data_IF_366478257323
#
_entry.id   IF_366478257323
#
_cell.length_a   1.000
_cell.length_b   1.000
_cell.length_c   1.000
_cell.angle_alpha   90.00
_cell.angle_beta   90.00
_cell.angle_gamma   90.00
#
_symmetry.space_group_name_H-M   'P 1'
#
loop_
_entity.id
_entity.type
_entity.pdbx_description
1 polymer ?
#
# COMPACT_ATOMS: atom_id res chain seq x y z
N UNK A 1 27.18 -6.02 5.08
CA UNK A 1 26.06 -5.16 4.94
C UNK A 1 25.37 -5.34 6.67
N UNK A 2 24.92 -3.93 6.92
CA UNK A 2 24.53 -4.18 8.20
C UNK A 2 22.73 -3.65 8.06
N UNK A 3 22.11 -4.31 8.68
CA UNK A 3 20.42 -4.86 8.94
C UNK A 3 20.09 -3.98 8.76
N UNK A 4 20.59 -2.45 8.87
CA UNK A 4 20.17 -1.19 8.59
C UNK A 4 19.96 -0.78 6.87
N UNK A 5 21.03 -1.23 6.95
CA UNK A 5 21.16 -1.09 5.00
C UNK A 5 20.45 -1.77 4.33
N UNK A 6 20.07 -3.49 4.87
CA UNK A 6 19.53 -4.35 4.04
C UNK A 6 18.15 -3.58 4.21
N UNK A 7 17.58 -3.79 5.38
CA UNK A 7 16.16 -2.60 5.63
C UNK A 7 15.95 -1.69 4.76
N UNK A 8 16.98 -0.65 4.05
CA UNK A 8 16.74 0.64 3.67
C UNK A 8 16.78 -0.05 1.91
N UNK A 9 17.69 -0.97 2.03
CA UNK A 9 17.43 -1.50 -0.10
C UNK A 9 16.20 -2.59 -0.08
N UNK A 10 15.98 -3.36 1.02
CA UNK A 10 14.74 -3.74 0.75
C UNK A 10 13.39 -2.93 0.73
N UNK A 11 13.13 -1.95 1.21
CA UNK A 11 12.34 -0.66 1.59
C UNK A 11 12.23 -0.46 0.15
N UNK A 12 13.27 0.65 -0.61
CA UNK A 12 13.16 0.74 -2.08
C UNK A 12 12.56 0.12 -3.14
N UNK A 13 13.81 -1.62 -2.73
CA UNK A 13 13.32 -2.70 -3.94
C UNK A 13 12.08 -2.65 -4.20
N UNK A 14 10.91 -2.58 -2.28
CA UNK A 14 9.55 -2.72 -2.46
C UNK A 14 8.63 -2.10 -2.87
N UNK A 15 9.24 -1.05 -3.71
CA UNK A 15 8.69 0.44 -4.17
C UNK A 15 8.48 0.15 -6.03
N UNK A 16 9.46 -0.73 -6.58
CA UNK A 16 9.36 -1.36 -7.66
C UNK A 16 8.18 -1.70 -8.20
N UNK A 17 7.48 -2.90 -7.31
CA UNK A 17 6.07 -3.57 -7.97
C UNK A 17 5.03 -2.54 -7.61
N UNK A 18 5.12 -1.08 -7.21
CA UNK A 18 3.93 -0.03 -7.12
C UNK A 18 4.17 0.86 -8.69
N UNK A 19 5.32 0.86 -9.07
CA UNK A 19 5.88 1.70 -9.99
C UNK A 19 5.83 1.35 -11.22
N UNK A 20 6.04 0.14 -11.35
CA UNK A 20 5.72 -0.99 -12.57
C UNK A 20 4.31 -0.70 -13.33
N UNK A 21 3.05 -1.22 -12.59
CA UNK A 21 1.95 -0.92 -13.13
C UNK A 21 1.48 0.34 -13.08
N UNK A 22 1.87 1.09 -12.46
CA UNK A 22 1.62 2.51 -12.97
C UNK A 22 2.24 3.19 -13.62
N UNK A 23 3.35 2.91 -13.97
CA UNK A 23 4.28 3.16 -15.21
C UNK A 23 3.23 2.75 -16.50
N UNK A 24 3.03 1.54 -16.45
CA UNK A 24 2.31 0.88 -17.56
C UNK A 24 1.17 1.26 -18.20
N UNK A 25 0.29 1.50 -16.57
CA UNK A 25 -1.33 2.23 -17.27
C UNK A 25 -1.19 3.55 -17.77
N UNK A 26 -0.29 4.33 -17.05
CA UNK A 26 0.34 5.83 -17.54
C UNK A 26 0.31 5.82 -18.91
N UNK A 27 1.13 4.83 -19.57
CA UNK A 27 1.60 4.92 -20.71
C UNK A 27 0.73 3.87 -21.63
N UNK A 28 -0.19 3.44 -21.14
CA UNK A 28 -1.13 2.78 -21.86
C UNK A 28 -2.54 3.92 -21.93
N UNK A 29 -2.40 4.95 -20.82
CA UNK A 29 -3.21 5.46 -21.11
C UNK A 29 -3.12 7.16 -21.94
N UNK A 30 -1.62 7.66 -21.73
CA UNK A 30 -1.33 8.44 -23.00
C UNK A 30 -1.01 8.35 -24.59
N UNK A 31 -0.93 7.16 -24.82
CA UNK A 31 -0.78 6.54 -26.01
C UNK A 31 -2.10 6.36 -26.85
N UNK A 32 -2.83 6.02 -25.73
CA UNK A 32 -4.82 6.09 -26.54
C UNK A 32 -5.05 4.39 -26.62
N UNK A 33 -3.85 3.70 -25.98
CA UNK A 33 -4.76 1.92 -26.04
C UNK A 33 -5.04 1.72 -24.99
N UNK A 34 -5.77 2.74 -23.77
CA UNK A 34 -7.08 2.01 -22.88
C UNK A 34 -5.93 1.45 -21.97
N UNK A 35 -6.52 1.14 -20.77
CA UNK A 35 -5.90 0.52 -19.16
C UNK A 35 -6.11 -1.05 -19.37
N UNK A 36 -7.31 -1.35 -20.30
CA UNK A 36 -7.25 -3.05 -20.55
C UNK A 36 -5.38 -3.56 -21.73
N UNK A 37 -5.04 -2.59 -21.93
CA UNK A 37 -3.49 -3.01 -22.79
C UNK A 37 -2.54 -3.18 -21.62
N UNK A 38 -2.78 -2.92 -20.38
CA UNK A 38 -1.58 -2.45 -19.29
C UNK A 38 -1.77 -3.59 -18.54
N UNK A 39 -0.82 -4.82 -19.15
CA UNK A 39 -1.14 -6.36 -18.81
C UNK A 39 0.53 -6.38 -17.99
N UNK A 40 0.28 -7.15 -17.40
CA UNK A 40 1.89 -7.67 -16.78
C UNK A 40 1.85 -9.18 -16.85
N UNK A 41 2.34 -10.01 -17.04
CA UNK A 41 2.48 -11.33 -17.56
C UNK A 41 0.68 -11.49 -17.55
N UNK A 42 0.32 -10.99 -18.87
CA UNK A 42 -1.15 -10.98 -18.87
C UNK A 42 -2.02 -10.84 -17.76
N UNK A 43 -1.88 -10.67 -16.42
CA UNK A 43 -2.57 -10.20 -15.74
C UNK A 43 -3.03 -8.45 -15.84
N UNK A 44 -3.89 -8.25 -15.98
CA UNK A 44 -4.49 -6.44 -16.02
C UNK A 44 -3.89 -5.71 -14.89
N UNK A 45 -3.23 -4.58 -15.27
CA UNK A 45 -2.11 -3.45 -14.17
C UNK A 45 -3.07 -3.37 -13.05
N UNK A 46 -4.25 -2.73 -13.03
CA UNK A 46 -4.82 -2.77 -11.72
C UNK A 46 -4.84 -3.73 -10.20
N UNK A 47 -5.32 -4.89 -11.47
CA UNK A 47 -5.30 -5.92 -10.13
C UNK A 47 -3.69 -6.34 -9.63
N UNK A 48 -2.81 -6.38 -10.87
CA UNK A 48 -1.44 -6.50 -9.97
C UNK A 48 -1.18 -5.47 -9.26
N UNK A 49 -1.45 -4.38 -9.54
CA UNK A 49 -1.35 -3.16 -8.32
C UNK A 49 -2.05 -3.14 -7.17
N UNK A 50 -3.66 -3.74 -7.34
CA UNK A 50 -4.16 -3.81 -5.49
C UNK A 50 -3.45 -4.89 -5.39
N UNK A 51 -3.65 -5.90 -5.93
CA UNK A 51 -2.78 -7.21 -5.42
C UNK A 51 -1.36 -7.30 -4.43
N UNK A 52 -0.45 -6.71 -4.72
CA UNK A 52 0.59 -6.06 -3.87
C UNK A 52 0.50 -5.36 -2.98
N UNK A 53 -0.03 -4.45 -3.36
CA UNK A 53 -0.72 -2.97 -2.16
C UNK A 53 -1.09 -3.73 -1.12
N UNK A 54 -2.21 -4.39 -1.34
CA UNK A 54 -2.97 -5.67 -0.20
C UNK A 54 -1.90 -6.47 0.63
N UNK A 55 -0.76 -6.93 -0.25
CA UNK A 55 0.06 -8.08 0.80
C UNK A 55 0.85 -7.60 1.52
N UNK A 56 1.00 -6.04 1.10
CA UNK A 56 2.36 -5.06 1.62
C UNK A 56 1.53 -4.28 3.00
N UNK A 57 0.28 -3.92 2.75
CA UNK A 57 -0.47 -3.43 3.66
C UNK A 57 -0.69 -4.29 4.67
N UNK A 58 -1.01 -5.53 4.62
CA UNK A 58 -1.27 -6.80 5.33
C UNK A 58 0.27 -6.93 6.19
N UNK A 59 0.97 -6.92 5.29
CA UNK A 59 2.72 -7.30 6.24
C UNK A 59 3.27 -6.48 7.06
N UNK A 60 2.56 -4.86 7.02
CA UNK A 60 2.79 -3.75 7.76
C UNK A 60 1.85 -4.20 9.15
N UNK A 61 0.72 -4.18 8.75
CA UNK A 61 -0.45 -4.79 10.25
C UNK A 61 0.16 -5.59 10.64
N UNK A 62 1.17 -6.86 10.32
CA UNK A 62 1.28 -7.30 11.19
C UNK A 62 2.74 -7.00 11.95
N UNK A 63 3.90 -5.95 11.31
CA UNK A 63 4.37 -5.09 11.86
C UNK A 63 3.82 -4.16 13.37
N UNK A 64 3.29 -3.82 13.15
CA UNK A 64 1.85 -2.93 14.04
C UNK A 64 1.40 -3.72 15.23
N UNK A 65 1.05 -4.82 15.03
CA UNK A 65 0.59 -6.05 15.56
C UNK A 65 1.86 -6.61 17.03
N UNK A 66 2.75 -7.43 16.27
CA UNK A 66 4.30 -7.33 16.79
C UNK A 66 4.56 -6.38 17.87
N UNK A 67 4.44 -5.30 17.54
CA UNK A 67 4.89 -3.78 18.54
C UNK A 67 3.81 -3.57 19.35
N UNK A 68 2.97 -3.92 19.46
CA UNK A 68 1.92 -3.76 20.02
C UNK A 68 1.83 -5.43 20.98
N UNK A 69 1.92 -5.65 20.98
CA UNK A 69 1.96 -7.18 21.90
C UNK A 69 3.46 -7.18 23.02
N UNK A 70 4.07 -6.48 22.33
CA UNK A 70 5.54 -6.25 22.87
C UNK A 70 5.18 -4.86 24.35
N UNK A 71 4.41 -4.05 24.16
CA UNK A 71 3.88 -2.84 25.13
C UNK A 71 3.33 -3.28 25.83
N UNK A 72 2.76 -3.11 27.03
CA UNK A 72 2.16 -3.01 28.12
C UNK A 72 1.37 -1.88 28.36
N UNK A 73 1.09 -0.86 27.18
CA UNK A 73 0.65 0.48 26.99
C UNK A 73 -1.08 0.02 26.99
N UNK A 74 -2.36 0.88 27.75
CA UNK A 74 -3.33 0.86 27.30
C UNK A 74 -3.82 1.04 25.95
N UNK A 75 -3.26 1.43 25.56
CA UNK A 75 -3.46 1.74 23.49
C UNK A 75 -2.78 0.37 22.82
N UNK A 76 -2.28 -0.86 23.16
CA UNK A 76 -1.67 -2.06 22.72
C UNK A 76 -3.44 -2.23 22.06
N UNK A 77 -4.21 -2.44 23.14
CA UNK A 77 -5.81 -3.04 22.39
C UNK A 77 -6.23 -2.51 20.76
N UNK A 78 -6.00 -1.26 20.90
CA UNK A 78 -6.50 -0.81 20.39
C UNK A 78 -5.52 -0.92 18.64
N UNK A 79 -3.90 -0.36 19.26
CA UNK A 79 -3.70 -0.64 18.24
C UNK A 79 -3.30 -2.36 17.52
N UNK A 80 -3.45 -3.25 18.29
CA UNK A 80 -3.66 -4.68 17.69
C UNK A 80 -5.24 -4.72 16.68
N UNK A 81 -6.49 -4.14 17.59
CA UNK A 81 -7.57 -4.46 16.63
C UNK A 81 -7.25 -3.28 15.39
N UNK A 82 -6.46 -2.41 14.93
CA UNK A 82 -6.58 -1.46 14.03
C UNK A 82 -5.38 -2.54 12.80
N UNK A 83 -4.60 -2.98 13.64
CA UNK A 83 -3.79 -4.02 12.70
C UNK A 83 -4.31 -4.53 11.52
N UNK A 84 -5.05 -5.82 12.80
CA UNK A 84 -6.31 -6.79 12.22
C UNK A 84 -7.41 -6.24 11.22
N UNK A 85 -7.57 -5.05 11.32
CA UNK A 85 -8.82 -4.16 10.75
C UNK A 85 -8.46 -3.79 9.11
N UNK A 86 -6.95 -3.72 9.42
CA UNK A 86 -5.78 -3.44 8.28
C UNK A 86 -6.10 -4.41 7.19
N UNK A 87 -5.35 -5.37 8.04
CA UNK A 87 -5.40 -7.18 7.34
C UNK A 87 -6.37 -7.45 6.39
N UNK A 88 -7.74 -7.47 7.03
CA UNK A 88 -8.87 -7.52 6.69
C UNK A 88 -9.71 -6.82 5.72
N UNK A 89 -9.03 -5.72 5.64
CA UNK A 89 -9.38 -4.35 4.70
C UNK A 89 -8.84 -4.69 3.49
N UNK A 90 -7.50 -5.36 3.64
CA UNK A 90 -6.67 -5.29 2.65
C UNK A 90 -6.78 -6.82 1.63
N UNK A 91 -7.68 -7.55 2.47
CA UNK A 91 -8.17 -8.74 2.39
C UNK A 91 -9.45 -8.78 1.31
N UNK A 92 -10.03 -7.56 1.84
CA UNK A 92 -11.65 -7.29 1.46
C UNK A 92 -11.50 -6.87 -0.59
N UNK A 93 -10.17 -5.82 -0.17
CA UNK A 93 -10.22 -5.34 -1.73
C UNK A 93 -9.96 -6.52 -2.85
N UNK A 94 -8.96 -7.48 -2.56
CA UNK A 94 -9.03 -8.28 -3.59
C UNK A 94 -10.41 -9.30 -4.01
N UNK A 95 -11.46 -9.18 -3.00
CA UNK A 95 -12.56 -9.59 -3.42
C UNK A 95 -13.89 -8.70 -4.14
N UNK A 96 -13.56 -7.35 -3.75
CA UNK A 96 -13.86 -6.37 -4.37
C UNK A 96 -13.67 -5.89 -5.94
N UNK A 97 -12.44 -6.54 -5.96
CA UNK A 97 -12.43 -6.16 -7.99
C UNK A 97 -13.04 -7.26 -8.42
N UNK A 98 -13.98 -8.10 -8.03
CA UNK A 98 -14.46 -9.41 -8.75
C UNK A 98 -15.88 -8.88 -8.84
N UNK A 99 -16.30 -7.74 -8.25
CA UNK A 99 -18.22 -7.42 -7.83
C UNK A 99 -17.75 -6.33 -9.27
N UNK A 100 -17.71 -5.37 -9.03
CA UNK A 100 -17.37 -4.34 -10.76
C UNK A 100 -16.48 -3.45 -10.45
N UNK A 101 -16.49 -2.94 -11.70
CA UNK A 101 -15.10 -1.97 -11.80
C UNK A 101 -15.54 -0.69 -10.69
N UNK A 102 -15.89 -0.01 -10.51
CA UNK A 102 -15.95 1.07 -9.85
C UNK A 102 -15.64 0.06 -7.94
N UNK A 103 -15.93 -1.00 -7.57
CA UNK A 103 -15.42 -1.20 -6.76
C UNK A 103 -13.75 -1.46 -6.90
N UNK A 104 -13.30 -1.79 -7.74
CA UNK A 104 -11.91 -1.69 -8.05
C UNK A 104 -11.22 -0.79 -8.22
N UNK A 105 -11.83 0.83 -8.43
CA UNK A 105 -11.25 2.27 -7.65
C UNK A 105 -11.23 2.37 -6.55
N UNK A 106 -13.04 2.17 -5.78
CA UNK A 106 -13.18 1.94 -4.09
C UNK A 106 -11.56 0.85 -3.46
N UNK A 107 -11.30 0.48 -3.68
CA UNK A 107 -10.12 -0.73 -3.36
C UNK A 107 -8.88 -0.10 -3.13
N UNK A 108 -8.66 0.74 -4.64
CA UNK A 108 -7.63 1.69 -4.66
C UNK A 108 -7.61 2.70 -3.53
N UNK A 109 -8.87 3.39 -3.62
CA UNK A 109 -8.94 4.31 -2.27
C UNK A 109 -9.39 3.41 -0.64
N UNK A 110 -9.57 2.68 -0.59
CA UNK A 110 -9.50 1.76 0.44
C UNK A 110 -7.83 1.57 1.22
N UNK A 111 -7.14 0.91 0.11
CA UNK A 111 -5.70 0.65 0.36
C UNK A 111 -4.87 1.74 0.66
N UNK A 112 -5.07 2.95 0.21
CA UNK A 112 -4.84 4.34 -0.19
C UNK A 112 -4.80 5.04 1.96
N UNK A 113 -6.23 5.00 1.74
CA UNK A 113 -6.48 5.07 3.45
C UNK A 113 -5.91 3.62 4.38
N UNK A 114 -5.69 2.47 4.29
CA UNK A 114 -4.82 1.70 4.93
C UNK A 114 -3.31 2.45 5.19
N UNK A 115 -3.32 2.74 4.19
CA UNK A 115 -1.58 3.11 4.18
C UNK A 115 -1.57 4.55 4.62
N UNK A 116 -1.94 5.63 4.64
CA UNK A 116 -1.81 6.63 5.47
C UNK A 116 -2.67 6.50 7.18
N UNK A 117 -3.75 5.70 7.33
CA UNK A 117 -3.56 5.42 8.89
C UNK A 117 -2.83 4.55 9.52
N UNK A 118 -1.94 3.42 8.65
CA UNK A 118 -1.19 3.04 9.15
C UNK A 118 0.09 3.78 9.76
N UNK A 119 0.77 4.87 9.14
CA UNK A 119 1.46 5.94 8.78
C UNK A 119 1.08 6.87 9.96
N UNK A 120 0.22 6.61 10.31
CA UNK A 120 -1.06 8.05 11.58
C UNK A 120 -0.54 6.72 12.42
N UNK A 121 -1.02 5.32 13.17
CA UNK A 121 -0.70 4.52 13.79
C UNK A 121 0.68 4.93 13.77
N UNK A 122 1.76 4.93 13.59
CA UNK A 122 2.90 4.72 13.75
C UNK A 122 3.16 5.67 14.15
N UNK A 123 2.79 6.84 14.11
CA UNK A 123 3.25 8.38 14.04
C UNK A 123 2.79 8.14 16.01
N UNK A 124 2.09 7.63 16.30
CA UNK A 124 1.37 7.85 18.01
C UNK A 124 2.39 6.94 18.40
N UNK A 125 3.22 6.27 17.68
CA UNK A 125 3.73 4.70 18.66
C UNK A 125 5.27 5.64 18.75
N UNK A 126 5.98 5.06 20.51
CA UNK A 126 7.09 6.14 19.93
C UNK A 126 8.36 5.16 19.66
N UNK A 127 7.82 4.19 18.38
CA UNK A 127 9.11 3.45 17.84
C UNK A 127 9.38 4.44 16.34
N UNK A 128 9.05 6.00 16.46
CA UNK A 128 9.22 6.95 15.49
C UNK A 128 10.10 7.47 16.07
N UNK A 129 10.88 6.85 17.25
CA UNK A 129 12.01 7.88 17.55
C UNK A 129 13.49 7.54 17.25
N UNK A 130 13.19 6.78 16.07
CA UNK A 130 15.06 6.81 15.46
C UNK A 130 14.11 7.44 13.65
N UNK A 131 15.01 8.65 14.24
CA UNK A 131 14.98 9.74 13.60
C UNK A 131 14.67 9.37 11.61
N UNK A 132 16.14 8.26 11.49
CA UNK A 132 16.50 8.22 10.14
C UNK A 132 15.20 6.55 9.55
N UNK A 133 15.02 6.21 10.66
CA UNK A 133 13.73 5.12 9.99
C UNK A 133 12.12 5.64 9.97
N UNK A 134 12.31 6.97 10.60
CA UNK A 134 11.09 7.49 10.45
C UNK A 134 11.26 8.72 8.99
N UNK A 135 11.94 8.73 8.64
CA UNK A 135 12.41 9.78 7.42
C UNK A 135 11.92 8.82 6.10
N UNK A 136 12.55 7.87 6.32
CA UNK A 136 12.67 6.84 5.39
C UNK A 136 11.12 5.88 5.37
N UNK A 137 10.26 5.98 6.31
CA UNK A 137 8.68 5.30 6.80
C UNK A 137 8.20 6.51 5.53
N UNK A 138 7.92 7.96 6.18
CA UNK A 138 7.94 9.23 5.55
C UNK A 138 7.74 8.89 3.87
N UNK A 139 9.09 8.68 3.52
CA UNK A 139 9.49 8.98 1.94
C UNK A 139 8.71 7.27 1.18
N UNK A 140 8.74 6.10 1.64
CA UNK A 140 8.11 5.21 1.03
C UNK A 140 6.94 5.47 0.91
N UNK A 141 6.22 6.18 2.14
CA UNK A 141 4.75 6.15 2.16
C UNK A 141 4.30 7.20 1.27
N UNK A 142 5.07 8.27 1.08
CA UNK A 142 4.35 9.62 -0.09
C UNK A 142 4.69 8.61 -1.25
N UNK A 143 5.65 8.23 -1.92
CA UNK A 143 5.76 7.19 -3.38
C UNK A 143 4.46 6.41 -3.32
N UNK A 144 4.42 5.38 -2.50
CA UNK A 144 2.98 5.10 -2.36
C UNK A 144 2.17 5.30 -3.11
N UNK A 145 1.56 6.50 -2.25
CA UNK A 145 0.41 7.25 -2.04
C UNK A 145 0.53 8.09 -3.77
N UNK A 146 1.32 8.52 -3.69
CA UNK A 146 1.49 9.14 -5.17
C UNK A 146 1.13 8.32 -6.59
N UNK A 147 1.69 6.77 -6.24
CA UNK A 147 1.14 5.45 -7.04
C UNK A 147 -0.35 5.34 -7.02
N UNK A 148 -0.91 5.47 -5.89
CA UNK A 148 -2.33 5.26 -5.61
C UNK A 148 -3.56 6.31 -6.05
N UNK A 149 -2.74 7.42 -5.81
CA UNK A 149 -3.31 8.86 -6.46
C UNK A 149 -3.57 8.61 -8.51
N UNK A 150 -2.15 8.35 -8.81
CA UNK A 150 -2.22 8.12 -9.95
C UNK A 150 -3.21 6.94 -10.64
N UNK A 151 -3.25 5.88 -9.96
CA UNK A 151 -3.97 4.51 -10.48
C UNK A 151 -5.76 5.27 -10.69
N UNK A 152 -5.73 5.73 -9.52
CA UNK A 152 -6.90 6.27 -8.70
C UNK A 152 -7.52 6.97 -10.11
N UNK A 153 -7.13 7.91 -10.47
CA UNK A 153 -6.45 9.21 -11.69
C UNK A 153 -7.04 8.68 -12.58
N UNK A 154 -6.17 7.75 -13.38
CA UNK A 154 -5.96 6.75 -14.35
C UNK A 154 -7.61 5.50 -14.28
N UNK A 155 -8.17 5.38 -13.27
CA UNK A 155 -9.19 4.45 -13.70
C UNK A 155 -10.32 5.21 -13.94
N UNK A 156 -10.37 6.43 -13.06
CA UNK A 156 -11.60 7.32 -13.09
C UNK A 156 -11.74 8.06 -14.48
N UNK A 157 -10.84 7.85 -15.32
CA UNK A 157 -10.62 8.85 -16.77
C UNK A 157 -11.38 7.66 -17.32
N UNK A 158 -11.47 6.45 -17.64
CA UNK A 158 -11.99 5.48 -17.97
C UNK A 158 -13.37 5.33 -17.92
N UNK A 159 -13.76 5.13 -16.43
CA UNK A 159 -15.03 4.95 -16.12
C UNK A 159 -16.14 5.77 -16.87
#
# INVERSE_FOLDING_TARGET
MTSATLTRVLGFLGLVPFMLPSYLMANAALFGSGLQSAAIFGLYGPYVFIAYSAIILSFLGGTLWAQARQSDDSSALMTILFSNLLALSAWACLLLIYIAPIMTVFSVCLLLAGYLGMLFAESLNDVSRQRKYWRMRLWLTFWVALAHLLVISLMMAEL
#
